data_IF_900054075365
#
_entry.id   IF_900054075365
#
_cell.length_a   1.000
_cell.length_b   1.000
_cell.length_c   1.000
_cell.angle_alpha   90.00
_cell.angle_beta   90.00
_cell.angle_gamma   90.00
#
_symmetry.space_group_name_H-M   'P 1'
#
loop_
_entity.id
_entity.type
_entity.pdbx_description
1 polymer ?
#
# COMPACT_ATOMS: atom_id res chain seq x y z
N UNK A 1 2.42 -4.39 -14.12
CA UNK A 1 2.26 -3.53 -13.12
C UNK A 1 2.44 -1.96 -13.66
N UNK A 2 1.98 -1.18 -13.47
CA UNK A 2 1.80 0.11 -13.88
C UNK A 2 2.95 0.90 -13.42
N UNK A 3 4.42 1.09 -14.75
CA UNK A 3 5.20 1.86 -13.91
C UNK A 3 5.23 2.69 -13.02
N UNK A 4 4.43 4.56 -13.73
CA UNK A 4 4.33 5.42 -13.15
C UNK A 4 3.89 5.46 -11.61
N UNK A 5 3.04 4.43 -11.09
CA UNK A 5 2.26 3.82 -10.12
C UNK A 5 3.63 3.68 -9.37
N UNK A 6 4.17 2.61 -9.60
CA UNK A 6 5.77 2.00 -9.06
C UNK A 6 6.39 3.15 -8.48
N UNK A 7 6.79 4.14 -9.62
CA UNK A 7 7.30 5.35 -9.11
C UNK A 7 6.95 5.90 -8.55
N UNK A 8 5.49 6.29 -8.03
CA UNK A 8 5.19 7.10 -7.41
C UNK A 8 5.39 6.43 -5.76
N UNK A 9 4.96 5.41 -5.66
CA UNK A 9 5.26 4.33 -4.26
C UNK A 9 6.67 4.39 -3.66
N UNK A 10 7.88 4.06 -4.68
CA UNK A 10 9.18 4.18 -4.19
C UNK A 10 9.48 5.95 -3.70
N UNK A 11 8.70 7.11 -4.31
CA UNK A 11 8.79 8.50 -3.99
C UNK A 11 8.51 8.91 -2.55
N UNK A 12 6.97 8.37 -2.43
CA UNK A 12 6.27 8.65 -1.07
C UNK A 12 7.39 7.58 -0.09
N UNK A 13 8.04 6.32 -0.21
CA UNK A 13 8.12 5.94 0.62
C UNK A 13 9.95 6.52 1.09
N UNK A 14 10.62 7.29 -0.06
CA UNK A 14 11.61 8.17 0.70
C UNK A 14 10.99 9.20 1.25
N UNK A 15 9.82 10.03 0.96
CA UNK A 15 9.08 10.89 1.79
C UNK A 15 9.00 10.95 2.82
N UNK A 16 8.22 9.16 3.41
CA UNK A 16 8.40 8.76 4.40
C UNK A 16 9.44 8.56 5.36
N UNK A 17 10.34 8.08 5.11
CA UNK A 17 11.90 8.01 5.50
C UNK A 17 12.39 9.14 5.81
N UNK A 18 12.16 10.44 5.14
CA UNK A 18 12.55 11.72 5.18
C UNK A 18 11.94 12.09 6.65
N UNK A 19 10.44 12.46 6.41
CA UNK A 19 9.71 13.09 8.01
C UNK A 19 10.15 11.82 8.54
N UNK A 20 10.31 10.80 8.99
CA UNK A 20 10.53 9.86 10.59
C UNK A 20 11.68 10.58 10.82
N UNK A 21 12.66 11.10 9.49
CA UNK A 21 14.15 11.58 10.38
C UNK A 21 13.99 12.82 10.81
N UNK A 22 13.56 13.30 10.49
CA UNK A 22 13.02 14.98 10.93
C UNK A 22 11.83 14.68 12.26
N UNK A 23 11.84 13.66 12.69
CA UNK A 23 10.76 13.43 13.93
C UNK A 23 9.52 14.05 13.36
N UNK A 24 8.65 14.25 12.18
CA UNK A 24 7.62 14.54 11.70
C UNK A 24 7.16 12.68 11.71
N UNK A 25 6.23 12.26 12.88
CA UNK A 25 5.58 11.05 13.10
C UNK A 25 4.10 10.95 11.83
N UNK A 26 3.30 12.08 12.26
CA UNK A 26 2.19 11.97 11.56
C UNK A 26 2.03 11.78 9.74
N UNK A 27 3.84 12.94 9.40
CA UNK A 27 3.75 12.91 7.68
C UNK A 27 4.37 11.95 7.52
N UNK A 28 4.94 11.41 8.52
CA UNK A 28 5.63 9.78 8.05
C UNK A 28 4.58 9.21 7.32
N UNK A 29 3.43 8.37 8.49
CA UNK A 29 2.31 7.90 8.68
C UNK A 29 1.91 8.14 7.25
N UNK A 30 1.45 9.21 6.78
CA UNK A 30 0.74 9.95 6.00
C UNK A 30 1.94 9.54 4.53
N UNK A 31 2.22 9.49 4.29
CA UNK A 31 3.35 9.46 3.01
C UNK A 31 3.74 7.53 3.02
N UNK A 32 3.63 7.01 3.87
CA UNK A 32 4.08 5.45 4.34
C UNK A 32 2.71 5.15 3.66
N UNK A 33 1.58 5.11 4.16
CA UNK A 33 0.46 4.91 3.11
C UNK A 33 -0.31 4.54 1.78
N UNK A 34 0.37 6.16 1.48
CA UNK A 34 0.44 6.65 0.25
C UNK A 34 1.11 5.66 -0.68
N UNK A 35 2.69 5.38 0.07
CA UNK A 35 3.61 4.29 -0.88
C UNK A 35 2.85 3.12 -1.10
N UNK A 36 2.02 2.69 0.50
CA UNK A 36 1.78 1.46 0.05
C UNK A 36 0.24 1.63 -1.53
N UNK A 37 -0.21 2.54 -0.98
CA UNK A 37 -1.63 2.49 -1.92
C UNK A 37 -0.89 3.05 -3.33
N UNK A 38 0.15 3.50 -3.48
CA UNK A 38 0.59 3.09 -5.31
C UNK A 38 1.05 2.31 -5.60
N UNK A 39 1.48 1.37 -4.47
CA UNK A 39 1.97 -0.25 -4.89
C UNK A 39 0.94 -0.77 -5.20
N UNK A 40 0.20 -0.88 -4.04
CA UNK A 40 -0.78 -1.79 -4.63
C UNK A 40 -1.78 -1.40 -6.01
N UNK A 41 -1.68 -0.14 -6.13
CA UNK A 41 -2.57 0.23 -7.24
C UNK A 41 -1.48 -0.39 -8.59
N UNK A 42 -0.11 -0.25 -8.43
CA UNK A 42 0.99 -0.54 -9.50
C UNK A 42 0.51 -1.90 -9.81
N UNK A 43 0.26 -2.94 -8.80
CA UNK A 43 0.21 -4.27 -8.45
C UNK A 43 -1.32 -4.76 -9.25
N UNK A 44 -2.13 -4.01 -8.93
CA UNK A 44 -3.75 -4.53 -9.81
C UNK A 44 -4.21 -3.73 -10.87
N UNK A 45 -3.51 -2.53 -10.88
CA UNK A 45 -4.05 -1.75 -12.60
C UNK A 45 -4.87 -1.05 -12.53
N UNK A 46 -5.42 0.06 -13.12
CA UNK A 46 -6.52 1.09 -13.19
C UNK A 46 -7.54 0.17 -12.53
N UNK A 47 -8.54 0.42 -11.83
CA UNK A 47 -10.00 -0.13 -11.27
C UNK A 47 -11.14 0.46 -12.67
N UNK A 48 -12.11 -0.81 -12.86
CA UNK A 48 -12.77 -0.41 -13.59
C UNK A 48 -13.79 0.94 -13.85
N UNK A 49 -13.29 1.97 -12.77
CA UNK A 49 -14.13 2.97 -12.67
C UNK A 49 -13.25 4.10 -12.93
N UNK A 50 -13.57 5.20 -13.49
CA UNK A 50 -12.85 6.18 -13.90
C UNK A 50 -12.51 6.75 -12.84
N UNK A 51 -12.96 7.12 -11.61
CA UNK A 51 -13.01 8.02 -10.43
C UNK A 51 -11.67 7.38 -9.62
N UNK A 52 -11.07 6.46 -10.04
CA UNK A 52 -9.58 5.42 -9.46
C UNK A 52 -10.08 4.73 -8.67
N UNK A 53 -8.93 4.18 -7.45
CA UNK A 53 -9.57 3.00 -6.60
C UNK A 53 -9.50 3.84 -5.26
N UNK A 54 -10.79 3.88 -4.36
CA UNK A 54 -11.14 3.83 -2.80
C UNK A 54 -9.98 3.58 -2.12
N UNK A 55 -9.48 4.03 -1.58
CA UNK A 55 -8.53 4.13 -0.37
C UNK A 55 -8.87 2.20 0.57
N UNK A 56 -9.85 2.51 1.38
CA UNK A 56 -10.67 0.86 1.63
C UNK A 56 -10.84 -0.09 0.56
N UNK A 57 -11.76 0.28 -1.13
CA UNK A 57 -11.79 -0.69 -1.69
C UNK A 57 -10.48 -1.36 -2.32
N UNK A 58 -9.49 -0.67 -2.26
CA UNK A 58 -8.07 -0.53 -2.76
C UNK A 58 -7.16 -2.15 -1.74
N UNK A 59 -7.20 -1.72 -0.62
CA UNK A 59 -6.78 -2.63 0.50
C UNK A 59 -7.46 -3.86 0.27
N UNK A 60 -8.90 -4.08 0.22
CA UNK A 60 -9.60 -5.50 0.37
C UNK A 60 -9.01 -5.83 -1.40
N UNK A 61 -8.56 -5.15 -2.55
CA UNK A 61 -9.37 -6.00 -3.48
C UNK A 61 -7.68 -6.47 -3.58
N UNK A 62 -7.00 -5.67 -3.00
CA UNK A 62 -5.09 -6.01 -3.01
C UNK A 62 -5.19 -7.26 -2.29
N UNK A 63 -5.84 -7.30 -1.32
CA UNK A 63 -5.42 -8.52 0.07
C UNK A 63 -6.27 -9.63 -0.43
N UNK A 64 -7.44 -9.74 -1.16
CA UNK A 64 -8.10 -10.55 -2.28
C UNK A 64 -7.37 -11.28 -3.16
N UNK A 65 -6.83 -10.52 -3.99
CA UNK A 65 -6.24 -10.61 -5.21
C UNK A 65 -4.66 -11.45 -4.76
N UNK A 66 -4.23 -10.89 -4.60
CA UNK A 66 -2.33 -11.29 -3.73
C UNK A 66 -2.59 -12.28 -2.56
N UNK A 67 -3.36 -12.26 -2.13
CA UNK A 67 -4.05 -13.01 -0.97
C UNK A 67 -3.68 -14.48 -1.27
N UNK A 68 -4.30 -14.36 -2.32
CA UNK A 68 -4.64 -16.51 -2.93
C UNK A 68 -3.51 -16.35 -3.46
N UNK A 69 -2.32 -15.93 -3.41
CA UNK A 69 -0.92 -15.94 -4.13
C UNK A 69 -1.24 -17.23 -5.64
N UNK A 70 -0.06 -16.92 -6.74
CA UNK A 70 -0.21 -18.09 -7.49
C UNK A 70 0.95 -18.96 -6.47
N UNK A 71 0.62 -19.94 -7.01
CA UNK A 71 1.01 -21.63 -6.31
C UNK A 71 3.03 -21.57 -6.82
N UNK A 72 3.40 -20.97 -7.57
CA UNK A 72 4.85 -21.09 -7.66
C UNK A 72 5.33 -20.18 -6.73
N UNK A 73 4.85 -19.14 -6.23
CA UNK A 73 5.12 -18.30 -4.99
C UNK A 73 5.03 -18.87 -3.34
N UNK A 74 6.84 -19.56 -3.17
CA UNK A 74 6.82 -20.65 -2.72
C UNK A 74 6.85 -20.52 -0.69
N UNK A 75 6.64 -19.06 -0.84
CA UNK A 75 6.19 -18.38 0.78
C UNK A 75 5.22 -18.78 1.29
N UNK A 76 4.27 -18.78 0.59
CA UNK A 76 2.90 -19.34 1.09
C UNK A 76 2.00 -18.07 1.44
N UNK A 77 1.04 -18.67 2.74
CA UNK A 77 0.09 -17.85 3.14
C UNK A 77 0.27 -16.83 4.19
N UNK A 78 1.95 -17.23 5.39
CA UNK A 78 1.91 -16.62 6.03
C UNK A 78 2.88 -15.41 5.55
N UNK A 79 3.42 -15.33 4.76
CA UNK A 79 4.43 -13.91 4.56
C UNK A 79 2.76 -12.65 3.58
N UNK A 80 1.81 -13.05 3.41
CA UNK A 80 0.75 -12.22 2.78
C UNK A 80 0.35 -12.16 3.81
N UNK A 81 -0.14 -12.78 4.83
CA UNK A 81 -0.90 -12.40 6.26
C UNK A 81 -0.45 -11.26 6.85
N UNK A 82 0.85 -11.28 6.90
CA UNK A 82 1.73 -10.46 7.26
C UNK A 82 1.73 -9.05 7.01
N UNK A 83 1.52 -9.34 5.38
CA UNK A 83 1.57 -8.07 4.28
C UNK A 83 0.04 -6.86 4.86
N UNK A 84 -1.05 -8.29 5.07
CA UNK A 84 -2.45 -8.17 5.61
C UNK A 84 -2.46 -7.39 6.48
N UNK A 85 -1.61 -8.07 7.23
CA UNK A 85 -2.00 -6.61 8.81
C UNK A 85 -1.62 -5.49 8.57
N UNK A 86 0.10 -5.83 8.16
CA UNK A 86 0.85 -4.29 8.37
C UNK A 86 -0.69 -3.15 7.45
N UNK A 87 -0.45 -3.42 5.81
CA UNK A 87 -1.63 -2.48 5.35
C UNK A 87 -2.62 -2.10 6.24
N UNK A 88 -3.08 -3.03 6.69
CA UNK A 88 -4.24 -2.68 7.63
C UNK A 88 -3.90 -1.53 8.61
N UNK A 89 -3.28 -2.30 9.43
CA UNK A 89 -2.73 -1.21 10.26
C UNK A 89 -2.22 -0.27 9.89
N UNK A 90 -1.75 0.22 8.97
CA UNK A 90 -1.06 1.56 8.44
C UNK A 90 -2.29 2.43 7.86
N UNK A 91 -3.00 1.75 7.26
CA UNK A 91 -4.32 1.87 6.78
C UNK A 91 -5.09 3.23 8.14
N UNK A 92 -5.42 1.88 8.90
CA UNK A 92 -6.35 2.78 11.14
C UNK A 92 -5.43 3.85 11.05
N UNK A 93 -4.09 3.90 11.20
CA UNK A 93 -2.73 5.22 11.50
C UNK A 93 -3.27 6.11 10.63
N UNK A 94 -3.27 6.45 9.46
CA UNK A 94 -3.48 6.68 8.63
C UNK A 94 -5.26 8.08 8.56
N UNK A 95 -6.03 6.76 9.16
CA UNK A 95 -7.42 7.51 9.46
C UNK A 95 -7.14 8.53 10.70
N UNK A 96 -6.56 8.41 11.48
CA UNK A 96 -6.19 8.60 12.70
C UNK A 96 -5.47 10.11 13.12
N UNK A 97 -4.60 10.34 12.11
CA UNK A 97 -3.67 11.33 11.46
C UNK A 97 -4.00 12.34 10.52
N UNK A 98 -5.19 11.74 10.03
CA UNK A 98 -5.32 12.47 8.73
C UNK A 98 -6.96 13.12 8.95
#
# INVERSE_FOLDING_TARGET
MIPERRRLAHQSLEDAQYWLAAGRCASAVSRAYYAAYQAMWAALGDPPRAEGWRHGAILNHFVRGYWCAPAHLATGPGLLEALRFGLRSLYELRLDVD
#
